data_IF_092537495457
#
_entry.id   IF_092537495457
#
_cell.length_a   1.000
_cell.length_b   1.000
_cell.length_c   1.000
_cell.angle_alpha   90.00
_cell.angle_beta   90.00
_cell.angle_gamma   90.00
#
_symmetry.space_group_name_H-M   'P 1'
#
loop_
_entity.id
_entity.type
_entity.pdbx_description
1 polymer ?
#
# COMPACT_ATOMS: atom_id res chain seq x y z
N UNK A 1 -21.26 -27.69 -17.37
CA UNK A 1 -21.38 -26.21 -17.82
C UNK A 1 -20.42 -25.51 -16.91
N UNK A 2 -19.17 -25.31 -17.50
CA UNK A 2 -18.14 -24.58 -17.01
C UNK A 2 -17.74 -22.99 -17.02
N UNK A 3 -18.78 -22.88 -15.43
CA UNK A 3 -18.57 -21.62 -15.12
C UNK A 3 -16.91 -20.52 -15.44
N UNK A 4 -17.17 -20.10 -16.75
CA UNK A 4 -16.64 -18.61 -16.96
C UNK A 4 -15.99 -17.42 -15.93
N UNK A 5 -15.23 -18.51 -15.18
CA UNK A 5 -14.36 -17.04 -14.30
C UNK A 5 -14.05 -16.10 -14.73
N UNK A 6 -14.89 -14.83 -14.45
CA UNK A 6 -14.74 -13.61 -15.02
C UNK A 6 -13.33 -13.50 -14.09
N UNK A 7 -12.41 -13.35 -15.44
CA UNK A 7 -11.16 -13.08 -15.80
C UNK A 7 -11.56 -11.28 -14.53
N UNK A 8 -10.83 -11.16 -13.71
CA UNK A 8 -11.36 -9.44 -13.22
C UNK A 8 -9.66 -9.04 -13.60
N UNK A 9 -10.15 -8.28 -14.63
CA UNK A 9 -9.23 -7.22 -14.98
C UNK A 9 -8.71 -6.55 -14.05
N UNK A 10 -7.65 -6.34 -13.52
CA UNK A 10 -7.34 -5.96 -12.04
C UNK A 10 -6.65 -3.95 -13.27
N UNK A 11 -6.17 -3.98 -14.18
CA UNK A 11 -5.91 -2.71 -14.47
C UNK A 11 -6.24 -2.84 -15.76
N UNK A 12 -7.33 -1.88 -16.13
CA UNK A 12 -7.91 -1.68 -17.40
C UNK A 12 -6.93 -0.82 -18.09
N UNK A 13 -6.03 -0.31 -18.34
CA UNK A 13 -4.72 -0.17 -18.99
C UNK A 13 -3.38 0.07 -18.12
N UNK A 14 -2.02 0.52 -18.71
CA UNK A 14 -0.96 0.93 -18.62
C UNK A 14 -0.88 2.19 -17.43
N UNK A 15 -1.77 3.04 -17.71
CA UNK A 15 -2.00 4.56 -17.05
C UNK A 15 -2.43 3.79 -14.96
N UNK A 16 -3.26 2.72 -15.18
CA UNK A 16 -3.94 2.03 -13.77
C UNK A 16 -2.91 1.17 -13.62
N UNK A 17 -2.14 0.97 -14.14
CA UNK A 17 -0.73 -0.25 -13.45
C UNK A 17 0.53 0.95 -13.47
N UNK A 18 0.25 2.12 -13.56
CA UNK A 18 1.59 3.10 -13.29
C UNK A 18 1.21 3.37 -12.06
N UNK A 19 0.09 3.88 -12.05
CA UNK A 19 -0.46 4.73 -10.83
C UNK A 19 -0.12 3.82 -9.60
N UNK A 20 -0.53 2.35 -9.96
CA UNK A 20 -0.27 1.33 -8.59
C UNK A 20 0.66 1.37 -8.31
N UNK A 21 1.60 0.99 -9.10
CA UNK A 21 2.91 0.98 -9.03
C UNK A 21 3.82 1.98 -8.58
N UNK A 22 3.38 3.41 -8.38
CA UNK A 22 3.98 4.55 -7.88
C UNK A 22 3.73 4.14 -6.40
N UNK A 23 2.23 4.62 -6.30
CA UNK A 23 2.15 4.20 -5.02
C UNK A 23 2.53 3.06 -4.14
N UNK A 24 2.74 1.81 -4.67
CA UNK A 24 3.36 0.38 -4.20
C UNK A 24 4.90 0.96 -3.84
N UNK A 25 5.76 1.83 -4.94
CA UNK A 25 6.96 1.98 -4.80
C UNK A 25 7.25 3.27 -3.57
N UNK A 26 5.74 3.79 -3.61
CA UNK A 26 6.54 5.05 -2.71
C UNK A 26 5.97 3.91 -0.78
N UNK A 27 5.44 3.07 -0.53
CA UNK A 27 4.96 2.49 0.23
C UNK A 27 6.56 1.59 0.57
N UNK A 28 6.45 0.21 0.13
CA UNK A 28 7.63 -0.48 0.36
C UNK A 28 8.65 -0.52 -0.64
N UNK A 29 8.68 0.57 -1.57
CA UNK A 29 9.53 0.15 -3.15
C UNK A 29 10.72 1.39 -1.91
N UNK A 30 11.89 0.36 -2.54
CA UNK A 30 13.40 1.07 -2.07
C UNK A 30 13.83 1.22 -4.28
N UNK A 31 15.26 2.34 -4.47
CA UNK A 31 15.84 2.68 -5.47
C UNK A 31 17.13 2.39 -5.08
N UNK A 32 17.74 1.54 -5.36
CA UNK A 32 19.31 1.58 -4.62
C UNK A 32 20.35 1.44 -6.28
N UNK A 33 20.80 2.98 -6.51
CA UNK A 33 21.75 3.27 -7.06
C UNK A 33 22.76 3.04 -6.57
N UNK A 34 24.16 2.76 -7.79
CA UNK A 34 25.71 2.24 -7.54
C UNK A 34 26.33 3.85 -7.35
N UNK A 35 27.14 3.72 -6.68
CA UNK A 35 28.37 5.07 -6.75
C UNK A 35 28.72 5.19 -7.80
N UNK A 36 28.86 6.47 -8.14
CA UNK A 36 29.10 6.95 -9.63
C UNK A 36 30.97 6.79 -9.42
N UNK A 37 31.34 5.25 -9.73
CA UNK A 37 32.59 4.78 -10.22
C UNK A 37 32.61 3.35 -11.13
N UNK A 38 33.91 3.13 -11.62
CA UNK A 38 34.06 1.90 -11.79
C UNK A 38 34.28 0.71 -10.89
N UNK A 39 33.31 -0.03 -10.84
CA UNK A 39 34.20 -1.59 -9.70
C UNK A 39 35.57 -1.97 -9.65
N UNK A 40 36.00 -2.28 -8.81
CA UNK A 40 37.13 -3.22 -8.91
C UNK A 40 37.23 -4.07 -10.30
N UNK A 41 35.97 -4.65 -10.32
CA UNK A 41 35.95 -5.42 -11.60
C UNK A 41 35.85 -4.68 -13.04
N UNK A 42 36.02 -3.79 -12.98
CA UNK A 42 36.16 -2.60 -14.31
C UNK A 42 34.32 -2.83 -14.69
N UNK A 43 33.70 -2.99 -14.07
CA UNK A 43 31.64 -2.97 -14.12
C UNK A 43 31.22 -1.58 -13.70
N UNK A 44 30.52 -1.52 -14.53
CA UNK A 44 29.29 -0.33 -14.15
C UNK A 44 27.85 -1.00 -13.60
N UNK A 45 27.48 -1.08 -12.32
CA UNK A 45 26.41 -1.68 -11.48
C UNK A 45 25.53 -0.83 -12.19
N UNK A 46 23.98 -1.71 -12.51
CA UNK A 46 22.93 -1.06 -12.69
C UNK A 46 22.04 -0.98 -12.01
N UNK A 47 21.50 0.53 -11.38
CA UNK A 47 20.16 0.94 -10.25
C UNK A 47 19.24 -0.65 -10.36
N UNK A 48 19.06 -0.58 -9.32
CA UNK A 48 17.71 -1.62 -8.87
C UNK A 48 16.12 -1.14 -8.61
N UNK A 49 15.09 -1.23 -8.59
CA UNK A 49 14.09 -1.67 -8.40
C UNK A 49 13.33 -2.57 -7.35
N UNK A 50 13.33 -2.08 -6.19
CA UNK A 50 13.17 -3.58 -5.36
C UNK A 50 11.68 -3.04 -4.35
N UNK A 51 10.93 -4.27 -4.62
CA UNK A 51 9.75 -4.16 -3.41
C UNK A 51 9.82 -5.04 -2.80
N UNK A 52 9.77 -5.07 -1.27
CA UNK A 52 10.34 -6.19 0.02
C UNK A 52 8.82 -6.14 0.72
N UNK A 53 8.16 -7.04 1.27
CA UNK A 53 6.94 -7.55 1.37
C UNK A 53 7.28 -8.96 2.34
N UNK A 54 6.09 -9.30 3.36
CA UNK A 54 6.07 -10.77 3.42
C UNK A 54 5.92 -11.71 2.62
N UNK A 55 6.44 -13.26 2.35
CA UNK A 55 6.38 -13.84 1.41
C UNK A 55 5.05 -14.29 1.17
N UNK A 56 4.11 -14.27 1.88
CA UNK A 56 2.23 -14.03 1.24
C UNK A 56 2.10 -13.36 0.06
N UNK A 57 2.48 -12.15 -0.12
CA UNK A 57 2.75 -11.21 -1.04
C UNK A 57 3.76 -11.86 -2.34
N UNK A 58 4.47 -13.02 -2.22
CA UNK A 58 4.36 -14.03 -3.85
C UNK A 58 3.70 -13.29 -4.78
N UNK A 59 2.38 -14.30 -4.81
CA UNK A 59 1.37 -14.10 -5.90
C UNK A 59 0.94 -12.80 -6.53
N UNK A 60 1.49 -11.88 -5.59
CA UNK A 60 1.20 -10.23 -6.26
C UNK A 60 1.91 -9.81 -6.72
N UNK A 61 3.93 -10.21 -6.06
CA UNK A 61 4.50 -10.14 -7.43
C UNK A 61 4.86 -10.69 -8.31
N UNK A 62 3.95 -11.81 -8.32
CA UNK A 62 4.22 -12.79 -10.02
C UNK A 62 2.99 -12.18 -10.80
N UNK A 63 2.07 -11.23 -10.26
CA UNK A 63 1.34 -11.01 -11.16
C UNK A 63 1.68 -9.54 -11.72
N UNK A 64 2.37 -8.78 -11.01
CA UNK A 64 2.94 -7.51 -11.29
C UNK A 64 4.22 -8.07 -12.54
N UNK A 65 4.61 -8.51 -12.01
CA UNK A 65 5.65 -9.34 -13.46
C UNK A 65 4.84 -9.41 -14.67
N UNK A 66 3.25 -10.40 -14.23
CA UNK A 66 3.14 -10.98 -15.59
C UNK A 66 2.93 -9.67 -16.68
N UNK A 67 2.35 -8.49 -15.50
CA UNK A 67 1.79 -6.86 -16.10
C UNK A 67 2.93 -6.53 -17.16
N UNK A 68 3.86 -6.60 -16.08
CA UNK A 68 5.61 -5.66 -16.86
C UNK A 68 6.08 -6.54 -17.72
N UNK A 69 5.19 -7.99 -18.44
CA UNK A 69 5.66 -8.17 -19.74
C UNK A 69 7.11 -9.65 -19.06
N UNK A 70 7.08 -9.97 -18.13
CA UNK A 70 7.82 -10.82 -17.34
C UNK A 70 9.21 -10.90 -16.94
N UNK A 71 9.37 -8.98 -16.62
CA UNK A 71 10.56 -8.77 -16.16
C UNK A 71 10.61 -8.80 -14.86
N UNK A 72 12.12 -8.49 -14.67
CA UNK A 72 12.45 -8.83 -12.73
C UNK A 72 12.73 -10.05 -12.49
N UNK A 73 13.34 -10.10 -10.93
CA UNK A 73 13.23 -11.67 -10.89
C UNK A 73 13.03 -12.11 -9.42
N UNK A 74 12.51 -12.80 -8.51
CA UNK A 74 12.64 -12.79 -7.26
C UNK A 74 13.70 -13.64 -6.56
N UNK A 75 13.93 -12.82 -5.01
CA UNK A 75 14.73 -13.27 -4.41
C UNK A 75 14.48 -13.31 -3.24
N UNK A 76 14.15 -14.47 -2.00
CA UNK A 76 14.31 -15.16 -0.52
C UNK A 76 15.00 -13.61 0.13
N UNK A 77 14.55 -13.33 1.42
CA UNK A 77 15.32 -12.83 1.99
C UNK A 77 15.16 -13.04 3.42
N UNK A 78 15.76 -13.77 4.22
CA UNK A 78 15.39 -14.76 5.60
C UNK A 78 14.46 -15.84 5.33
N UNK A 79 13.55 -15.78 6.36
CA UNK A 79 12.77 -16.55 6.61
C UNK A 79 11.18 -16.96 5.99
N UNK A 80 10.58 -15.04 5.65
CA UNK A 80 9.61 -15.01 5.63
C UNK A 80 9.35 -13.63 4.99
N UNK A 81 10.79 -13.37 4.06
CA UNK A 81 10.76 -11.71 3.04
C UNK A 81 10.89 -12.30 1.80
N UNK A 82 10.15 -12.03 0.93
CA UNK A 82 10.17 -11.97 -0.72
C UNK A 82 10.71 -10.37 -1.56
N UNK A 83 11.51 -10.80 -2.17
CA UNK A 83 11.87 -9.00 -3.14
C UNK A 83 11.30 -9.77 -4.24
N UNK A 84 10.97 -8.61 -5.01
CA UNK A 84 10.56 -8.15 -6.58
C UNK A 84 11.63 -7.37 -6.97
N UNK A 85 13.06 -7.83 -7.60
CA UNK A 85 13.81 -7.03 -8.19
C UNK A 85 13.66 -6.88 -9.17
N UNK A 86 13.88 -5.24 -9.81
CA UNK A 86 14.22 -4.90 -11.31
C UNK A 86 15.03 -4.18 -11.30
N UNK A 87 16.33 -5.00 -12.29
CA UNK A 87 17.52 -4.20 -12.23
C UNK A 87 18.27 -5.01 -14.15
N UNK A 88 17.64 -4.73 -14.83
CA UNK A 88 17.97 -5.11 -16.01
C UNK A 88 17.36 -3.48 -16.49
N UNK A 89 18.13 -2.87 -17.75
CA UNK A 89 18.11 -1.55 -18.24
C UNK A 89 16.79 -1.62 -18.95
N UNK A 90 16.25 -2.55 -19.81
CA UNK A 90 15.07 -2.54 -20.37
C UNK A 90 13.57 -2.19 -19.20
N UNK A 91 14.18 -3.15 -18.21
CA UNK A 91 13.06 -3.12 -17.19
C UNK A 91 12.40 -1.91 -16.12
N UNK A 92 14.09 -1.22 -15.99
CA UNK A 92 14.12 0.52 -15.19
C UNK A 92 13.62 1.27 -16.71
N UNK A 93 13.69 1.21 -17.63
CA UNK A 93 13.71 2.10 -18.60
C UNK A 93 11.45 1.66 -18.68
N UNK A 94 11.27 0.83 -19.01
CA UNK A 94 9.84 0.49 -18.72
C UNK A 94 9.01 0.85 -17.01
N UNK A 95 9.61 0.53 -16.10
CA UNK A 95 9.21 1.14 -14.92
C UNK A 95 9.28 2.56 -14.67
N UNK A 96 10.43 3.44 -15.46
CA UNK A 96 10.46 4.90 -15.33
C UNK A 96 9.30 5.34 -15.97
N UNK A 97 8.86 5.10 -17.59
CA UNK A 97 8.07 5.12 -18.14
C UNK A 97 6.65 5.33 -17.82
N UNK A 98 6.10 3.87 -16.93
CA UNK A 98 4.97 3.83 -16.62
C UNK A 98 5.12 4.71 -15.08
N UNK A 99 5.73 4.84 -14.52
CA UNK A 99 5.62 5.74 -13.47
C UNK A 99 5.76 7.54 -13.40
N UNK A 100 6.35 7.84 -14.56
CA UNK A 100 6.68 9.35 -14.97
C UNK A 100 5.35 10.00 -13.72
N UNK A 101 5.59 11.09 -13.65
CA UNK A 101 4.36 11.98 -13.32
C UNK A 101 3.22 11.42 -12.17
N UNK A 102 4.09 10.09 -11.69
CA UNK A 102 2.57 9.36 -10.87
C UNK A 102 2.99 9.49 -9.31
N UNK A 103 3.95 9.96 -8.75
CA UNK A 103 4.73 10.21 -7.37
C UNK A 103 4.07 11.03 -6.85
N UNK A 104 3.74 11.11 -5.76
CA UNK A 104 3.10 12.14 -4.87
C UNK A 104 3.81 12.22 -3.53
N UNK A 105 4.85 11.76 -2.92
CA UNK A 105 5.63 11.67 -2.07
C UNK A 105 7.02 12.12 -2.05
N UNK A 106 7.94 12.26 -1.14
CA UNK A 106 9.00 13.02 -1.65
C UNK A 106 10.29 11.68 -2.03
N UNK A 107 9.67 10.39 -1.99
CA UNK A 107 10.81 9.62 -2.66
C UNK A 107 10.57 10.08 -4.29
N UNK A 108 9.60 10.79 -4.38
CA UNK A 108 9.52 11.49 -6.07
C UNK A 108 11.69 12.22 -6.35
N UNK A 109 12.11 12.91 -5.04
CA UNK A 109 13.52 12.87 -5.13
C UNK A 109 14.47 11.77 -5.82
N UNK A 110 14.31 10.50 -5.09
CA UNK A 110 15.29 9.15 -4.93
C UNK A 110 14.72 8.90 -6.55
N UNK A 111 13.50 8.61 -6.95
CA UNK A 111 13.23 8.61 -8.42
C UNK A 111 13.77 9.15 -9.48
N UNK A 112 13.88 10.71 -9.36
CA UNK A 112 14.84 11.81 -10.20
C UNK A 112 16.04 11.37 -10.10
N UNK A 113 16.76 11.09 -8.87
CA UNK A 113 18.07 10.55 -9.20
C UNK A 113 18.32 9.41 -10.17
N UNK A 114 17.63 8.63 -10.51
CA UNK A 114 17.41 7.45 -11.12
C UNK A 114 17.24 7.56 -12.20
N UNK A 115 16.27 8.89 -13.00
CA UNK A 115 16.28 9.04 -13.89
C UNK A 115 17.51 10.26 -14.49
N UNK A 116 17.90 10.57 -13.76
CA UNK A 116 19.38 11.61 -13.45
C UNK A 116 20.72 10.78 -14.09
N UNK A 117 21.00 9.54 -13.29
CA UNK A 117 21.50 8.40 -13.76
C UNK A 117 21.59 7.61 -14.96
N UNK A 118 19.97 7.51 -15.52
CA UNK A 118 19.83 6.71 -16.95
C UNK A 118 20.08 8.00 -18.04
N UNK A 119 19.76 9.12 -17.59
CA UNK A 119 20.51 9.92 -18.61
C UNK A 119 21.66 10.39 -19.00
N UNK A 120 22.64 10.31 -17.52
CA UNK A 120 23.96 10.10 -17.86
C UNK A 120 25.11 9.17 -18.41
N UNK A 121 24.41 7.56 -18.05
CA UNK A 121 24.64 6.97 -18.46
C UNK A 121 24.35 6.31 -20.30
N UNK A 122 23.17 6.69 -20.49
CA UNK A 122 22.62 6.14 -22.20
C UNK A 122 22.61 7.19 -22.59
N UNK A 123 22.71 8.66 -22.29
CA UNK A 123 22.49 9.89 -23.11
C UNK A 123 21.21 9.94 -23.78
N UNK A 124 20.31 10.47 -22.63
CA UNK A 124 19.15 10.26 -22.73
C UNK A 124 18.70 11.62 -21.96
N UNK A 125 17.66 12.16 -22.35
CA UNK A 125 16.61 13.43 -22.00
C UNK A 125 15.68 13.26 -21.43
N UNK A 126 15.40 12.07 -20.65
CA UNK A 126 13.95 12.19 -19.64
C UNK A 126 14.29 13.37 -18.44
N UNK A 127 12.48 14.23 -18.67
CA UNK A 127 13.01 15.34 -17.90
C UNK A 127 12.25 14.55 -16.55
N UNK A 128 12.83 15.56 -15.33
CA UNK A 128 12.13 15.40 -13.90
C UNK A 128 10.63 14.84 -14.02
N UNK A 129 10.56 13.52 -13.01
CA UNK A 129 8.97 13.41 -12.89
C UNK A 129 8.63 14.38 -11.78
N UNK A 130 7.80 15.32 -11.81
CA UNK A 130 7.08 16.12 -10.81
C UNK A 130 6.12 15.55 -10.04
N UNK A 131 5.95 15.60 -9.02
CA UNK A 131 4.59 15.09 -8.25
C UNK A 131 3.18 15.04 -8.84
N UNK A 132 2.07 14.35 -8.33
CA UNK A 132 0.88 14.16 -9.09
C UNK A 132 0.04 14.83 -7.85
N UNK A 133 -0.73 15.86 -8.35
CA UNK A 133 -1.77 16.23 -7.24
C UNK A 133 -2.99 15.94 -8.20
N UNK A 134 -3.28 15.24 -9.12
CA UNK A 134 -4.53 14.71 -9.83
C UNK A 134 -5.37 13.91 -8.11
N UNK A 135 -6.65 14.33 -8.27
CA UNK A 135 -7.84 13.61 -7.24
C UNK A 135 -7.55 12.07 -7.08
N UNK A 136 -7.07 11.62 -5.54
CA UNK A 136 -6.71 10.25 -5.01
C UNK A 136 -7.88 9.19 -5.59
N UNK A 137 -8.84 10.40 -5.95
CA UNK A 137 -10.31 9.11 -6.41
C UNK A 137 -10.07 8.82 -7.56
N UNK A 138 -9.26 9.21 -8.47
CA UNK A 138 -9.61 8.87 -9.49
C UNK A 138 -8.53 7.89 -10.85
N UNK A 139 -7.30 7.57 -9.75
CA UNK A 139 -6.73 6.41 -9.98
C UNK A 139 -6.36 5.24 -9.03
N UNK A 140 -5.42 4.75 -9.13
CA UNK A 140 -5.31 3.07 -8.21
C UNK A 140 -4.24 3.67 -7.46
N UNK A 141 -3.45 4.97 -7.29
CA UNK A 141 -2.11 5.49 -6.76
C UNK A 141 -2.50 4.89 -5.35
N UNK A 142 -3.53 4.96 -4.83
CA UNK A 142 -3.73 4.74 -3.39
C UNK A 142 -3.75 3.12 -2.55
N UNK A 143 -4.57 2.52 -3.76
CA UNK A 143 -3.93 0.88 -3.99
C UNK A 143 -2.88 0.75 -3.72
N UNK A 144 -2.06 1.14 -4.63
CA UNK A 144 -0.77 0.27 -5.10
C UNK A 144 0.04 1.25 -3.27
N UNK A 145 -0.17 2.17 -2.79
CA UNK A 145 0.34 2.85 -1.18
C UNK A 145 -0.48 1.62 -0.26
N UNK A 146 -1.54 1.56 0.14
CA UNK A 146 -2.47 0.72 0.77
C UNK A 146 -1.79 -0.85 0.89
N UNK A 147 -1.28 -1.54 0.20
CA UNK A 147 -0.89 -2.64 -0.10
C UNK A 147 0.71 -2.72 0.96
N UNK A 148 0.77 -1.29 0.53
CA UNK A 148 2.35 -1.35 1.84
C UNK A 148 1.86 -1.33 3.21
N UNK A 149 1.15 -0.03 3.68
CA UNK A 149 1.09 0.05 5.12
C UNK A 149 -0.48 0.46 5.76
N UNK A 150 -1.17 0.04 4.73
CA UNK A 150 -3.13 -0.03 4.67
C UNK A 150 -3.28 -1.21 6.17
N UNK A 151 -3.78 -0.87 7.13
CA UNK A 151 -4.50 -2.12 7.41
C UNK A 151 -6.25 -1.79 7.75
N UNK A 152 -6.57 -3.16 7.34
CA UNK A 152 -8.62 -2.91 7.26
C UNK A 152 -8.49 -3.65 8.78
N UNK A 153 -9.02 -2.98 10.19
CA UNK A 153 -9.32 -4.14 11.22
C UNK A 153 -10.81 -3.98 11.47
N UNK A 154 -10.87 -5.04 11.94
CA UNK A 154 -12.40 -5.16 12.79
C UNK A 154 -12.15 -5.65 13.91
N UNK A 155 -12.35 -4.63 15.05
CA UNK A 155 -12.04 -4.90 16.56
C UNK A 155 -13.56 -5.12 17.09
N UNK A 156 -13.50 -6.57 17.69
CA UNK A 156 -14.25 -7.16 18.21
C UNK A 156 -14.09 -7.10 20.03
N UNK A 157 -15.14 -6.12 20.62
CA UNK A 157 -15.13 -6.29 21.85
C UNK A 157 -15.89 -6.83 22.69
N UNK A 158 -15.28 -8.03 23.40
CA UNK A 158 -16.75 -8.98 24.11
C UNK A 158 -17.23 -8.44 25.92
N UNK A 159 -18.24 -8.75 25.84
CA UNK A 159 -19.32 -8.52 26.93
C UNK A 159 -17.80 -8.83 28.33
N UNK A 160 -18.11 -8.04 29.25
CA UNK A 160 -17.56 -8.47 30.44
C UNK A 160 -18.36 -7.88 31.63
N UNK A 161 -18.35 -8.76 32.54
CA UNK A 161 -19.26 -8.51 33.88
C UNK A 161 -18.23 -7.37 34.93
N UNK A 162 -18.81 -6.85 35.65
CA UNK A 162 -18.50 -6.12 36.93
C UNK A 162 -17.39 -7.62 37.30
N UNK A 163 -16.25 -7.22 37.82
CA UNK A 163 -15.46 -7.61 38.85
C UNK A 163 -15.04 -6.66 40.06
N UNK A 164 -14.10 -7.85 41.11
CA UNK A 164 -13.28 -6.32 42.06
C UNK A 164 -12.43 -5.71 41.42
N UNK A 165 -11.71 -5.83 40.27
CA UNK A 165 -10.70 -5.30 39.87
C UNK A 165 -11.30 -4.75 38.35
N UNK A 166 -12.49 -4.62 38.45
CA UNK A 166 -13.32 -3.88 36.71
C UNK A 166 -14.55 -3.28 37.45
N UNK A 167 -14.76 -2.24 38.14
CA UNK A 167 -15.52 -1.23 38.60
C UNK A 167 -16.84 -1.11 37.98
N UNK A 168 -16.92 -1.38 36.21
CA UNK A 168 -17.87 -0.95 35.24
C UNK A 168 -17.85 -2.62 34.18
N UNK A 169 -19.01 -2.59 34.06
CA UNK A 169 -19.33 -3.86 32.86
C UNK A 169 -18.88 -2.70 31.50
N UNK A 170 -18.17 -4.17 30.42
CA UNK A 170 -18.06 -3.21 29.11
C UNK A 170 -19.27 -3.98 28.16
N UNK A 171 -19.80 -3.40 27.38
CA UNK A 171 -20.98 -4.25 26.79
C UNK A 171 -20.28 -4.68 25.37
N UNK A 172 -20.71 -5.77 24.94
CA UNK A 172 -20.28 -6.24 24.02
C UNK A 172 -20.33 -5.43 22.56
N UNK A 173 -18.96 -4.79 21.45
CA UNK A 173 -19.18 -4.21 20.49
C UNK A 173 -18.35 -4.04 19.39
N UNK A 174 -18.75 -4.25 18.14
CA UNK A 174 -17.88 -4.36 17.37
C UNK A 174 -17.36 -2.88 16.76
N UNK A 175 -16.60 -3.10 15.94
CA UNK A 175 -15.68 -1.43 15.28
C UNK A 175 -14.65 -1.71 14.34
N UNK A 176 -15.31 -1.40 13.17
CA UNK A 176 -14.72 -1.38 11.84
C UNK A 176 -13.54 0.06 11.65
N UNK A 177 -12.30 -0.27 11.50
CA UNK A 177 -11.43 0.77 11.14
C UNK A 177 -10.49 0.58 10.32
N UNK A 178 -10.00 1.61 9.54
CA UNK A 178 -9.26 1.52 8.44
C UNK A 178 -8.11 2.25 8.65
N UNK A 179 -6.78 2.13 8.57
CA UNK A 179 -5.66 2.93 9.62
C UNK A 179 -4.27 2.72 8.84
N UNK A 180 -3.49 3.71 8.13
CA UNK A 180 -2.44 3.86 7.64
C UNK A 180 -1.69 4.23 8.33
N UNK A 181 -0.38 4.11 8.44
CA UNK A 181 1.14 4.85 9.44
C UNK A 181 2.13 4.94 8.72
N UNK A 182 2.72 6.12 8.57
CA UNK A 182 3.92 6.43 8.00
C UNK A 182 4.65 7.15 8.65
N UNK A 183 5.86 7.23 8.56
CA UNK A 183 7.37 7.89 9.14
C UNK A 183 7.13 9.26 8.86
N UNK A 184 7.24 10.22 9.78
CA UNK A 184 7.40 11.52 9.62
C UNK A 184 8.62 12.26 8.56
N UNK A 185 9.09 11.45 8.85
CA UNK A 185 10.48 11.98 7.78
C UNK A 185 10.75 10.37 6.72
N UNK A 186 10.96 10.64 5.27
CA UNK A 186 11.23 9.70 4.38
C UNK A 186 13.07 9.21 5.06
N UNK A 187 13.20 8.09 4.82
CA UNK A 187 15.11 7.93 5.49
C UNK A 187 15.39 8.42 4.10
N UNK A 188 15.58 7.88 2.75
CA UNK A 188 16.53 8.45 2.45
C UNK A 188 16.72 9.99 2.01
N UNK A 189 15.68 10.62 2.28
CA UNK A 189 15.35 12.19 1.70
C UNK A 189 15.79 12.74 2.64
N UNK A 190 15.35 12.13 3.69
CA UNK A 190 15.21 13.47 5.09
C UNK A 190 13.89 14.35 5.14
N UNK A 191 13.17 14.14 4.03
CA UNK A 191 11.98 14.65 3.62
C UNK A 191 10.54 14.80 4.75
N UNK A 192 10.04 15.46 5.14
CA UNK A 192 8.62 15.70 5.37
C UNK A 192 7.68 14.61 4.17
N UNK A 193 7.04 13.28 5.14
CA UNK A 193 5.55 13.40 4.74
C UNK A 193 4.59 13.72 5.29
N UNK A 194 4.74 14.91 5.98
CA UNK A 194 3.48 15.03 6.62
C UNK A 194 2.84 16.09 5.33
N UNK A 195 2.86 17.51 4.33
CA UNK A 195 2.47 17.48 3.70
C UNK A 195 0.74 16.71 2.73
N UNK A 196 1.57 15.70 2.61
CA UNK A 196 1.09 14.47 1.86
C UNK A 196 0.41 13.44 2.59
N UNK A 197 0.58 13.43 3.84
CA UNK A 197 -0.49 12.61 5.05
C UNK A 197 -1.13 13.71 5.29
N UNK A 198 -1.49 14.89 5.26
CA UNK A 198 -2.07 16.02 5.56
C UNK A 198 -3.23 15.84 4.12
N UNK A 199 -2.70 16.08 2.96
CA UNK A 199 -3.77 16.02 2.11
C UNK A 199 -4.50 14.25 1.76
N UNK A 200 -3.98 13.40 2.30
CA UNK A 200 -4.45 12.14 2.48
C UNK A 200 -5.31 12.65 3.45
N UNK A 201 -5.32 12.97 5.33
CA UNK A 201 -6.34 12.91 5.59
C UNK A 201 -7.81 13.53 5.36
N UNK A 202 -7.42 14.63 4.68
CA UNK A 202 -8.61 15.45 4.25
C UNK A 202 -9.40 14.19 3.12
N UNK A 203 -8.56 13.88 2.10
CA UNK A 203 -9.54 13.04 1.50
C UNK A 203 -10.48 11.73 2.12
N UNK A 204 -9.45 11.48 3.07
CA UNK A 204 -10.30 10.45 3.76
C UNK A 204 -11.01 10.92 4.75
N UNK A 205 -11.41 12.30 5.11
CA UNK A 205 -12.62 12.99 5.99
C UNK A 205 -11.86 13.05 7.86
N UNK A 206 -10.83 12.24 7.74
CA UNK A 206 -10.55 12.43 9.15
C UNK A 206 -9.19 13.29 9.22
N UNK A 207 -9.08 13.38 10.95
CA UNK A 207 -7.49 14.29 11.14
C UNK A 207 -6.53 13.27 11.47
N UNK A 208 -5.38 13.97 10.62
CA UNK A 208 -3.82 13.59 10.82
C UNK A 208 -3.44 13.37 12.37
N UNK A 209 -3.27 12.51 12.47
CA UNK A 209 -2.25 11.98 14.14
C UNK A 209 -0.74 11.84 13.94
N UNK A 210 0.00 12.17 15.22
CA UNK A 210 1.66 11.50 15.07
C UNK A 210 1.49 11.12 16.60
N UNK A 211 2.95 10.56 16.33
CA UNK A 211 2.96 9.53 18.12
C UNK A 211 4.45 8.91 17.60
N UNK A 212 4.97 9.03 18.84
CA UNK A 212 6.30 8.55 18.91
C UNK A 212 6.61 6.91 19.22
N UNK A 213 6.51 6.30 17.90
CA UNK A 213 6.85 4.41 18.35
C UNK A 213 7.80 3.85 19.50
N UNK A 214 7.93 2.66 19.80
CA UNK A 214 8.74 2.02 21.03
C UNK A 214 10.14 2.30 20.19
N UNK A 215 10.38 2.49 18.74
CA UNK A 215 11.92 2.45 18.72
C UNK A 215 12.52 4.10 18.19
N UNK A 216 11.51 5.15 19.05
CA UNK A 216 11.69 6.23 19.18
C UNK A 216 11.65 6.86 17.48
N UNK A 217 10.84 6.30 16.81
CA UNK A 217 10.93 6.65 15.04
C UNK A 217 9.27 8.09 15.44
N UNK A 218 8.85 9.05 14.93
CA UNK A 218 7.71 9.62 14.58
C UNK A 218 7.31 9.17 13.51
N UNK A 219 5.92 8.87 14.00
CA UNK A 219 5.01 7.93 12.99
C UNK A 219 3.81 9.08 12.74
N UNK A 220 2.90 9.47 11.69
CA UNK A 220 1.88 10.06 11.27
C UNK A 220 1.26 8.85 11.05
N UNK A 221 -0.45 9.44 11.57
CA UNK A 221 -1.33 7.90 11.42
C UNK A 221 -2.95 8.91 11.18
N UNK A 222 -3.54 7.92 10.08
CA UNK A 222 -4.40 8.63 9.34
C UNK A 222 -5.67 7.58 9.69
N UNK A 223 -6.83 7.38 10.50
CA UNK A 223 -7.74 6.57 11.28
C UNK A 223 -8.99 6.93 10.75
N UNK A 224 -10.00 5.69 9.83
CA UNK A 224 -11.22 6.39 9.17
C UNK A 224 -11.87 5.11 10.41
N UNK A 225 -13.00 5.73 10.83
CA UNK A 225 -14.16 4.93 11.57
C UNK A 225 -15.72 5.26 11.22
N UNK A 226 -16.22 6.53 10.66
CA UNK A 226 -17.02 6.95 10.45
C UNK A 226 -17.51 6.18 9.20
N UNK A 227 -18.84 5.39 9.44
CA UNK A 227 -19.66 4.87 8.18
C UNK A 227 -19.51 5.54 6.74
N UNK A 228 -19.82 6.55 6.92
CA UNK A 228 -19.29 7.62 5.70
C UNK A 228 -18.14 7.53 5.19
N UNK A 229 -16.92 7.51 5.73
CA UNK A 229 -15.78 7.93 5.14
C UNK A 229 -15.54 6.19 4.67
N UNK A 230 -15.89 5.36 5.55
CA UNK A 230 -15.39 3.98 5.35
C UNK A 230 -16.11 3.39 3.78
N UNK A 231 -17.90 4.48 3.30
CA UNK A 231 -18.13 3.84 2.44
C UNK A 231 -17.30 4.58 1.27
N UNK A 232 -16.39 5.66 1.42
CA UNK A 232 -15.94 6.38 0.61
C UNK A 232 -14.53 5.26 0.00
N UNK A 233 -13.79 4.49 1.28
CA UNK A 233 -13.08 4.07 0.91
C UNK A 233 -13.63 2.49 0.36
N UNK A 234 -14.83 1.63 0.98
CA UNK A 234 -15.35 0.34 0.29
C UNK A 234 -15.35 0.86 -1.58
N UNK A 235 -15.86 1.77 -1.67
CA UNK A 235 -16.14 2.44 -3.05
C UNK A 235 -15.00 2.59 -3.84
N UNK A 236 -14.04 3.22 -3.00
CA UNK A 236 -12.65 3.38 -3.81
C UNK A 236 -11.95 2.01 -3.97
N UNK A 237 -11.94 0.79 -3.09
CA UNK A 237 -10.88 -0.16 -3.49
C UNK A 237 -12.04 -1.19 -3.78
N UNK A 238 -13.40 -1.35 -4.28
CA UNK A 238 -14.00 -1.89 -5.37
C UNK A 238 -13.40 -1.07 -6.71
N UNK A 239 -13.70 0.12 -6.98
CA UNK A 239 -12.99 0.59 -8.33
C UNK A 239 -11.94 0.11 -8.65
N UNK A 240 -10.49 0.41 -7.49
CA UNK A 240 -9.57 0.17 -7.91
C UNK A 240 -9.11 -1.12 -6.92
N UNK A 241 -8.82 -2.08 -7.28
CA UNK A 241 -8.84 -3.22 -6.26
C UNK A 241 -7.71 -3.54 -5.99
N UNK A 242 -7.56 -3.81 -4.67
CA UNK A 242 -6.18 -4.43 -3.64
C UNK A 242 -5.92 -5.82 -4.61
N UNK A 243 -4.61 -6.56 -4.47
CA UNK A 243 -4.34 -7.44 -5.42
C UNK A 243 -3.29 -8.30 -4.34
N UNK A 244 -3.10 -7.86 -3.32
CA UNK A 244 -2.02 -8.66 -2.37
C UNK A 244 -2.42 -9.31 -1.18
N UNK A 245 -2.26 -9.94 -0.05
CA UNK A 245 -2.85 -10.46 1.30
C UNK A 245 -4.41 -9.63 1.65
N UNK A 246 -3.38 -8.23 1.67
CA UNK A 246 -4.79 -7.19 2.42
C UNK A 246 -6.26 -7.52 1.31
N UNK A 247 -6.17 -7.75 0.33
CA UNK A 247 -7.32 -7.78 -0.34
C UNK A 247 -8.23 -9.07 0.16
N UNK A 248 -7.67 -9.96 1.25
CA UNK A 248 -8.58 -10.48 1.91
C UNK A 248 -9.15 -10.11 3.10
N UNK A 249 -8.63 -9.45 3.52
CA UNK A 249 -8.64 -8.39 4.85
C UNK A 249 -9.99 -7.33 4.30
N UNK A 250 -9.74 -6.80 3.78
CA UNK A 250 -10.55 -5.53 2.49
C UNK A 250 -11.91 -6.20 2.28
N UNK A 251 -11.77 -7.42 2.18
CA UNK A 251 -13.20 -8.45 1.58
C UNK A 251 -14.02 -8.43 2.68
N UNK A 252 -13.59 -9.51 3.93
CA UNK A 252 -13.61 -9.44 5.07
C UNK A 252 -14.24 -8.38 5.62
N UNK A 253 -13.80 -6.85 6.20
CA UNK A 253 -14.01 -5.60 6.14
C UNK A 253 -14.89 -5.02 5.15
N UNK A 254 -14.96 -5.61 4.20
CA UNK A 254 -16.64 -4.47 3.31
C UNK A 254 -17.57 -5.85 3.44
N UNK A 255 -17.67 -7.30 4.17
CA UNK A 255 -18.74 -7.82 4.31
C UNK A 255 -19.36 -7.69 5.56
N UNK A 256 -18.61 -6.96 6.67
CA UNK A 256 -18.52 -6.71 7.70
C UNK A 256 -19.17 -5.24 8.17
N UNK A 257 -18.98 -4.27 6.69
CA UNK A 257 -18.99 -2.86 6.81
C UNK A 257 -20.72 -3.08 6.02
N UNK A 258 -21.01 -4.08 5.37
CA UNK A 258 -22.97 -4.11 4.76
C UNK A 258 -23.38 -4.69 6.11
N UNK A 259 -22.88 -5.49 6.81
CA UNK A 259 -23.33 -5.64 8.04
C UNK A 259 -23.67 -4.96 9.11
N UNK A 260 -23.18 -3.33 9.17
CA UNK A 260 -23.14 -2.18 9.94
C UNK A 260 -24.34 -2.02 9.23
N UNK A 261 -24.21 -1.62 7.42
CA UNK A 261 -25.92 -0.86 6.84
C UNK A 261 -26.42 -1.41 7.33
N UNK A 262 -26.79 -2.54 7.42
CA UNK A 262 -28.15 -3.34 7.67
C UNK A 262 -28.27 -3.73 9.09
N UNK A 263 -27.88 -3.27 10.28
CA UNK A 263 -28.14 -3.30 11.50
C UNK A 263 -27.44 -4.63 11.90
N UNK A 264 -27.44 -5.09 10.93
CA UNK A 264 -26.99 -6.83 11.60
C UNK A 264 -26.20 -7.09 12.87
N UNK A 265 -24.99 -6.11 12.85
CA UNK A 265 -24.25 -6.39 13.76
C UNK A 265 -24.48 -6.36 15.42
N UNK A 266 -25.74 -5.59 15.63
CA UNK A 266 -26.37 -5.52 16.62
C UNK A 266 -27.17 -6.74 17.02
N UNK A 267 -27.55 -7.85 16.67
CA UNK A 267 -27.96 -9.45 16.49
C UNK A 267 -26.99 -10.39 16.90
N UNK A 268 -27.38 -11.48 18.41
CA UNK A 268 -26.25 -12.71 18.31
C UNK A 268 -25.56 -12.97 16.69
N UNK A 269 -26.60 -13.20 16.11
CA UNK A 269 -26.04 -14.13 14.77
C UNK A 269 -25.16 -13.16 14.04
N UNK A 270 -25.38 -11.85 14.15
CA UNK A 270 -24.44 -11.28 12.88
C UNK A 270 -23.31 -11.37 14.02
N UNK A 271 -22.80 -11.16 15.14
CA UNK A 271 -22.04 -11.17 16.34
C UNK A 271 -20.93 -12.28 16.13
N UNK A 272 -21.64 -13.34 16.12
CA UNK A 272 -21.20 -14.84 16.10
C UNK A 272 -21.06 -14.81 14.75
N UNK A 273 -21.37 -14.48 12.99
CA UNK A 273 -20.43 -14.19 12.13
C UNK A 273 -19.64 -13.34 11.57
N UNK A 274 -19.64 -12.16 12.85
CA UNK A 274 -18.55 -11.40 12.37
C UNK A 274 -16.99 -11.82 13.59
N UNK A 275 -17.59 -12.88 14.17
CA UNK A 275 -16.42 -13.49 15.03
C UNK A 275 -15.88 -14.51 14.59
N UNK A 276 -16.23 -15.38 13.44
CA UNK A 276 -16.23 -16.32 12.74
C UNK A 276 -15.48 -16.08 11.35
N UNK A 277 -15.53 -14.64 11.11
CA UNK A 277 -14.57 -13.83 10.29
C UNK A 277 -13.47 -13.13 10.71
N UNK A 278 -13.52 -12.96 11.66
CA UNK A 278 -11.98 -12.80 12.87
C UNK A 278 -10.96 -13.48 13.24
N UNK A 279 -11.67 -15.02 13.57
CA UNK A 279 -11.06 -16.04 13.37
C UNK A 279 -10.25 -16.99 12.14
N UNK A 280 -10.97 -16.25 11.58
CA UNK A 280 -9.84 -17.35 10.35
C UNK A 280 -8.65 -15.92 9.80
N UNK A 281 -8.15 -14.91 10.07
CA UNK A 281 -7.11 -13.98 9.95
C UNK A 281 -5.92 -15.02 11.19
#
# INVERSE_FOLDING_TARGET
MITKLRIIEVFKNNNDLGHYLAGLLEGDGHISLPSLGITTLNRVLNPRIVFTSHINNLAMYAFIQSELGNIGRFQTSGDNAIRYIIGDIKGIMLFINLIHGKLRTPKNIRFNDLIQFMNSIYSLDTPKSLLDNSNIFDNSWFTGFTESDGHFGIKFLERKTKSDTRKRSVSESVTLRFMLNQRLFDKPTSSSMKPFMEDLALFLSCNLKSYTNNTNSEILTVSVSSLDSIKILVNYFNKYPLIGDKLNDFKKWEIVYKMFIKKEHLTDQGRLKIRSLIEKL
#
